data_IF_830950060590
#
_entry.id   IF_830950060590
#
_cell.length_a   1.000
_cell.length_b   1.000
_cell.length_c   1.000
_cell.angle_alpha   90.00
_cell.angle_beta   90.00
_cell.angle_gamma   90.00
#
_symmetry.space_group_name_H-M   'P 1'
#
loop_
_entity.id
_entity.type
_entity.pdbx_description
1 polymer ?
#
# COMPACT_ATOMS: atom_id res chain seq x y z
N UNK A 1 -11.06 15.78 40.82
CA UNK A 1 -10.65 14.56 40.78
C UNK A 1 -11.07 14.67 39.45
N UNK A 2 -10.50 14.94 38.26
CA UNK A 2 -10.61 14.94 37.07
C UNK A 2 -8.78 15.70 36.42
N UNK A 3 -8.34 15.24 36.35
CA UNK A 3 -6.96 15.38 35.36
C UNK A 3 -6.35 14.22 35.03
N UNK A 4 -7.31 13.32 35.15
CA UNK A 4 -6.49 12.05 34.36
C UNK A 4 -6.87 11.04 32.70
N UNK A 5 -7.94 12.09 32.24
CA UNK A 5 -8.22 12.25 31.04
C UNK A 5 -7.48 12.26 29.57
N UNK A 6 -7.21 13.65 30.18
CA UNK A 6 -6.29 14.65 28.95
C UNK A 6 -4.64 13.57 28.64
N UNK A 7 -4.47 12.95 29.20
CA UNK A 7 -2.99 12.06 28.89
C UNK A 7 -3.30 10.79 28.42
N UNK A 8 -4.50 10.04 28.16
CA UNK A 8 -4.94 9.25 27.28
C UNK A 8 -4.52 9.42 26.26
N UNK A 9 -5.21 10.21 25.32
CA UNK A 9 -4.98 10.71 24.28
C UNK A 9 -3.60 11.11 23.38
N UNK A 10 -3.43 11.51 24.07
CA UNK A 10 -1.88 11.47 22.90
C UNK A 10 -0.90 9.74 22.98
N UNK A 11 -1.16 9.43 24.22
CA UNK A 11 -0.87 8.33 24.00
C UNK A 11 -1.43 7.21 22.66
N UNK A 12 -2.85 7.08 23.15
CA UNK A 12 -3.25 6.43 21.97
C UNK A 12 -3.29 6.58 20.62
N UNK A 13 -3.22 8.17 19.99
CA UNK A 13 -2.39 8.92 18.43
C UNK A 13 -0.61 7.83 18.51
N UNK A 14 0.15 7.96 19.44
CA UNK A 14 1.69 7.94 19.68
C UNK A 14 1.47 6.38 19.25
N UNK A 15 0.73 5.34 19.98
CA UNK A 15 0.16 3.76 19.39
C UNK A 15 -0.08 3.83 18.18
N UNK A 16 -0.93 4.20 18.10
CA UNK A 16 -1.70 4.24 16.67
C UNK A 16 -0.91 4.51 15.48
N UNK A 17 -0.40 5.87 16.01
CA UNK A 17 1.68 6.06 14.54
C UNK A 17 2.13 4.68 14.50
N UNK A 18 2.56 4.06 15.87
CA UNK A 18 3.26 2.92 15.99
C UNK A 18 3.30 1.70 15.56
N UNK A 19 2.01 1.12 15.27
CA UNK A 19 1.30 0.47 14.35
C UNK A 19 1.37 0.14 12.68
N UNK A 20 1.89 1.71 12.44
CA UNK A 20 1.95 1.98 10.65
C UNK A 20 2.95 0.89 10.31
N UNK A 21 2.62 0.47 9.89
CA UNK A 21 3.61 -0.69 9.02
C UNK A 21 3.98 -0.37 7.87
N UNK A 22 4.94 0.05 6.89
CA UNK A 22 5.38 0.85 5.38
C UNK A 22 4.77 -0.04 4.50
N UNK A 23 3.77 -0.16 4.03
CA UNK A 23 3.67 -0.74 2.72
C UNK A 23 3.21 0.03 1.33
N UNK A 24 3.47 -0.33 0.39
CA UNK A 24 2.85 0.54 -0.76
C UNK A 24 1.83 0.71 -1.11
N UNK A 25 1.40 2.02 -1.44
CA UNK A 25 -0.08 2.00 -1.52
C UNK A 25 -0.94 1.41 -2.44
N UNK A 26 -1.56 0.39 -1.79
CA UNK A 26 -2.72 -0.36 -2.93
C UNK A 26 -4.42 0.15 -2.81
N UNK A 27 -4.06 0.83 -1.64
CA UNK A 27 -5.72 1.22 -2.21
C UNK A 27 -6.11 1.96 -2.98
N UNK A 28 -7.20 2.00 -3.96
CA UNK A 28 -7.85 2.33 -5.36
C UNK A 28 -9.07 3.62 -4.90
N UNK A 29 -8.98 4.75 -4.70
CA UNK A 29 -9.74 5.57 -3.94
C UNK A 29 -10.28 6.63 -5.23
N UNK A 30 -9.52 6.51 -6.24
CA UNK A 30 -9.67 7.30 -7.48
C UNK A 30 -11.43 7.04 -8.07
N UNK A 31 -12.01 8.33 -8.34
CA UNK A 31 -13.22 7.78 -8.81
C UNK A 31 -13.08 7.82 -10.98
N UNK A 32 -13.76 7.75 -11.74
CA UNK A 32 -13.80 7.44 -13.26
C UNK A 32 -13.96 9.19 -13.29
N UNK A 33 -14.35 9.79 -12.51
CA UNK A 33 -14.86 11.08 -12.67
C UNK A 33 -13.32 12.19 -12.06
N UNK A 34 -12.42 12.95 -13.30
CA UNK A 34 -11.56 14.19 -12.59
C UNK A 34 -11.67 14.93 -12.30
N UNK A 35 -11.27 15.65 -11.18
CA UNK A 35 -11.41 17.31 -10.85
C UNK A 35 -11.63 17.94 -11.32
N UNK A 36 -12.50 19.11 -11.80
CA UNK A 36 -12.81 19.86 -12.53
C UNK A 36 -11.39 21.34 -12.23
N UNK A 37 -10.91 21.54 -12.91
CA UNK A 37 -10.03 22.86 -12.88
C UNK A 37 -10.33 23.96 -11.68
N UNK A 38 -8.94 24.12 -10.88
CA UNK A 38 -8.89 24.56 -9.38
C UNK A 38 -9.40 23.88 -8.65
N UNK A 39 -10.33 22.31 -9.04
CA UNK A 39 -10.47 22.02 -7.67
C UNK A 39 -9.98 20.96 -6.85
N UNK A 40 -9.65 21.34 -5.47
CA UNK A 40 -8.99 20.50 -4.49
C UNK A 40 -10.04 19.41 -3.92
N UNK A 41 -9.09 17.97 -3.82
CA UNK A 41 -9.63 17.40 -2.56
C UNK A 41 -8.27 16.68 -1.52
N UNK A 42 -8.89 16.62 -0.38
CA UNK A 42 -7.51 15.78 0.48
C UNK A 42 -7.78 14.40 0.99
N UNK A 43 -7.60 13.88 1.96
CA UNK A 43 -8.63 12.80 3.15
C UNK A 43 -7.59 11.97 3.43
N UNK A 44 -8.25 11.29 4.59
CA UNK A 44 -7.50 10.23 5.32
C UNK A 44 -7.98 9.32 5.15
N UNK A 45 -7.13 8.34 4.78
CA UNK A 45 -7.75 6.75 4.57
C UNK A 45 -6.80 5.24 5.25
N UNK A 46 -7.64 4.68 5.87
CA UNK A 46 -7.32 3.94 7.03
C UNK A 46 -7.29 2.26 5.91
N UNK A 47 -6.12 1.69 5.54
CA UNK A 47 -6.14 0.26 4.81
C UNK A 47 -5.32 -0.83 5.57
N UNK A 48 -5.87 -1.65 5.30
CA UNK A 48 -5.69 -3.16 5.69
C UNK A 48 -5.02 -3.71 4.74
N UNK A 49 -3.90 -4.62 4.68
CA UNK A 49 -3.43 -5.50 4.09
C UNK A 49 -3.32 -6.55 4.35
N UNK A 50 -3.79 -7.94 3.37
CA UNK A 50 -4.09 -9.10 4.18
C UNK A 50 -3.35 -10.22 3.10
N UNK A 51 -2.43 -10.48 3.03
CA UNK A 51 -1.21 -10.90 2.05
C UNK A 51 -1.75 -12.29 2.42
N UNK A 52 -1.92 -13.24 1.37
CA UNK A 52 -1.61 -14.83 1.50
C UNK A 52 -0.50 -15.57 1.55
N UNK A 53 0.41 -14.87 0.45
CA UNK A 53 2.02 -15.36 0.33
C UNK A 53 2.41 -15.51 2.43
N UNK A 54 2.50 -13.94 3.27
CA UNK A 54 2.75 -14.03 4.38
C UNK A 54 2.22 -14.83 4.74
N UNK A 55 0.92 -14.93 4.98
CA UNK A 55 -0.02 -16.35 5.65
C UNK A 55 0.46 -17.37 5.82
N UNK A 56 0.71 -17.56 4.77
CA UNK A 56 0.81 -18.97 4.17
C UNK A 56 2.72 -19.54 4.28
N UNK A 57 2.94 -18.51 4.24
CA UNK A 57 5.00 -18.78 4.73
C UNK A 57 5.21 -19.10 6.41
N UNK A 58 4.36 -18.02 6.76
CA UNK A 58 4.22 -17.92 8.44
C UNK A 58 3.65 -19.19 9.22
N UNK A 59 2.76 -19.41 8.28
CA UNK A 59 1.96 -20.84 9.05
C UNK A 59 2.85 -22.37 8.85
N UNK A 60 3.73 -22.21 7.46
CA UNK A 60 4.53 -23.75 6.77
C UNK A 60 5.37 -23.55 7.82
N UNK A 61 6.52 -22.45 8.04
CA UNK A 61 7.39 -21.73 9.32
C UNK A 61 7.13 -22.19 10.71
N UNK A 62 6.16 -21.46 11.05
CA UNK A 62 5.70 -22.40 12.39
C UNK A 62 5.43 -23.86 12.90
N UNK A 63 4.92 -24.11 11.71
CA UNK A 63 4.48 -26.30 11.62
C UNK A 63 6.00 -26.71 11.51
N UNK A 64 6.71 -26.60 10.98
CA UNK A 64 7.60 -27.01 10.41
C UNK A 64 8.70 -26.82 11.66
N UNK A 65 9.13 -25.73 12.31
CA UNK A 65 9.44 -25.50 13.72
C UNK A 65 9.21 -26.81 15.00
N UNK A 66 7.84 -26.26 14.88
CA UNK A 66 7.58 -27.40 15.95
C UNK A 66 7.11 -28.89 15.54
N UNK A 67 7.27 -29.50 14.33
CA UNK A 67 7.75 -30.70 13.95
C UNK A 67 9.22 -30.86 14.66
N UNK A 68 10.37 -30.33 14.27
CA UNK A 68 11.91 -30.52 14.26
C UNK A 68 11.64 -30.62 16.08
N UNK A 69 11.44 -29.85 16.82
CA UNK A 69 11.49 -29.45 18.02
C UNK A 69 10.36 -30.95 19.02
N UNK A 70 9.83 -31.52 17.93
CA UNK A 70 8.84 -33.01 18.86
C UNK A 70 9.85 -34.05 18.11
N UNK A 71 10.13 -34.07 16.87
CA UNK A 71 11.19 -35.19 16.55
C UNK A 71 12.36 -35.53 17.33
N UNK A 72 13.23 -34.24 17.94
CA UNK A 72 14.74 -34.17 18.20
C UNK A 72 15.19 -34.39 17.08
N UNK A 73 14.97 -34.08 16.15
CA UNK A 73 16.19 -34.51 15.01
C UNK A 73 17.18 -33.08 15.15
N UNK A 74 18.45 -33.38 14.21
CA UNK A 74 19.34 -33.21 14.38
C UNK A 74 18.86 -31.61 13.40
N UNK A 75 19.13 -30.44 14.22
CA UNK A 75 18.85 -29.48 13.62
C UNK A 75 19.78 -29.08 12.10
N UNK A 76 19.19 -28.97 10.89
CA UNK A 76 19.89 -28.85 9.84
C UNK A 76 19.63 -27.54 9.88
N UNK A 77 20.91 -26.50 10.21
CA UNK A 77 21.17 -24.88 10.11
C UNK A 77 20.47 -24.99 8.64
N UNK A 78 21.09 -25.33 7.50
CA UNK A 78 20.58 -24.81 6.21
C UNK A 78 19.10 -24.73 5.89
N UNK A 79 18.45 -26.04 6.28
CA UNK A 79 17.36 -26.25 6.07
C UNK A 79 16.34 -24.90 6.86
N UNK A 80 17.00 -24.88 8.08
CA UNK A 80 15.97 -23.78 8.84
C UNK A 80 16.73 -22.54 8.08
N UNK A 81 17.38 -22.28 8.17
CA UNK A 81 17.52 -20.98 7.36
C UNK A 81 16.76 -20.38 6.13
N UNK A 82 16.91 -21.66 4.66
CA UNK A 82 15.78 -21.38 4.37
C UNK A 82 14.28 -21.08 4.31
N UNK A 83 13.89 -21.87 5.44
CA UNK A 83 12.39 -21.55 5.75
C UNK A 83 12.49 -19.98 6.22
N UNK A 84 13.07 -19.78 7.71
CA UNK A 84 12.90 -18.54 8.03
C UNK A 84 13.36 -17.28 6.72
N UNK A 85 14.34 -17.65 5.96
CA UNK A 85 14.18 -16.81 4.78
C UNK A 85 12.89 -16.44 3.65
N UNK A 86 12.48 -18.01 3.72
CA UNK A 86 11.21 -17.52 2.87
C UNK A 86 10.14 -16.75 3.64
N UNK A 87 10.00 -16.74 4.68
CA UNK A 87 8.82 -16.56 6.10
C UNK A 87 9.27 -14.81 5.71
N UNK A 88 10.30 -14.45 6.33
CA UNK A 88 10.89 -13.19 5.87
C UNK A 88 10.88 -12.25 4.99
N UNK A 89 11.13 -13.14 3.72
CA UNK A 89 10.86 -12.35 2.22
C UNK A 89 10.14 -12.03 1.83
N UNK A 90 8.27 -12.97 2.07
CA UNK A 90 7.43 -12.90 2.40
C UNK A 90 7.18 -11.65 3.26
N UNK A 91 7.17 -11.62 3.98
CA UNK A 91 6.67 -10.54 5.05
C UNK A 91 7.23 -9.33 4.56
N UNK A 92 8.30 -9.02 3.86
CA UNK A 92 9.33 -8.23 3.18
C UNK A 92 8.45 -7.57 1.84
N UNK A 93 7.91 -8.07 1.38
CA UNK A 93 7.49 -8.08 0.00
C UNK A 93 5.53 -7.42 0.10
N UNK A 94 5.40 -8.11 0.64
CA UNK A 94 3.79 -8.17 1.30
C UNK A 94 3.46 -8.30 2.67
N UNK A 95 3.72 -7.49 3.36
CA UNK A 95 3.19 -7.46 4.68
C UNK A 95 1.72 -7.88 5.39
N UNK A 96 1.60 -8.25 5.95
CA UNK A 96 0.34 -8.12 6.85
C UNK A 96 0.26 -6.29 7.89
N UNK A 97 -0.72 -5.90 7.17
CA UNK A 97 -0.22 -4.44 7.72
C UNK A 97 -1.47 -3.47 7.82
N UNK A 98 -1.12 -2.61 8.63
CA UNK A 98 -2.38 -1.60 8.69
C UNK A 98 -1.64 0.05 8.85
N UNK A 99 -2.29 0.85 7.74
CA UNK A 99 -1.40 1.71 7.47
C UNK A 99 -3.04 3.14 7.23
N UNK A 100 -2.21 4.12 7.63
CA UNK A 100 -2.84 5.41 7.54
C UNK A 100 -2.41 6.01 6.44
N UNK A 101 -3.12 6.41 5.15
CA UNK A 101 -2.70 7.11 3.74
C UNK A 101 -3.30 8.62 3.87
N UNK A 102 -2.47 9.73 3.80
CA UNK A 102 -3.11 11.45 3.35
C UNK A 102 -2.89 11.50 2.26
N UNK A 103 -3.97 12.02 1.43
CA UNK A 103 -3.93 12.07 0.11
C UNK A 103 -4.43 13.84 -0.24
N UNK A 104 -3.46 14.12 -1.41
CA UNK A 104 -3.88 14.86 -2.01
C UNK A 104 -4.28 15.17 -3.33
N UNK A 105 -5.61 15.56 -4.09
CA UNK A 105 -5.71 15.41 -5.29
C UNK A 105 -5.88 17.05 -6.00
N UNK A 106 -5.44 17.26 -7.15
CA UNK A 106 -5.82 18.89 -7.66
C UNK A 106 -6.15 18.79 -9.28
N UNK A 107 -7.25 19.30 -9.99
CA UNK A 107 -8.00 19.11 -10.97
C UNK A 107 -7.13 20.44 -12.05
N UNK A 108 -6.43 19.98 -12.97
CA UNK A 108 -5.56 20.99 -13.98
C UNK A 108 -6.45 21.42 -15.02
N UNK A 109 -7.65 20.29 -15.06
CA UNK A 109 -8.63 21.02 -16.52
C UNK A 109 -8.36 19.87 -17.62
N UNK A 110 -8.88 20.24 -18.79
CA UNK A 110 -8.68 19.39 -19.64
C UNK A 110 -8.62 18.02 -19.68
N UNK A 111 -9.81 17.80 -18.76
CA UNK A 111 -10.34 16.28 -18.48
C UNK A 111 -8.40 15.44 -17.36
N UNK A 112 -7.61 16.23 -16.45
CA UNK A 112 -6.72 15.80 -15.96
C UNK A 112 -6.57 16.39 -14.64
N UNK A 113 -6.56 15.21 -13.67
CA UNK A 113 -6.19 15.76 -12.38
C UNK A 113 -4.64 15.17 -12.09
N UNK A 114 -4.00 15.53 -10.89
CA UNK A 114 -3.41 15.31 -10.63
C UNK A 114 -3.36 14.76 -9.21
N UNK A 115 -2.46 13.77 -8.41
CA UNK A 115 -2.76 13.31 -7.28
C UNK A 115 -1.57 13.09 -6.86
N UNK A 116 -1.41 12.70 -5.04
CA UNK A 116 -0.68 12.76 -4.38
C UNK A 116 -1.01 11.87 -2.78
N UNK A 117 0.08 11.49 -2.69
CA UNK A 117 -0.52 9.81 -1.57
C UNK A 117 0.83 9.65 -0.50
N UNK A 118 0.92 9.73 0.59
CA UNK A 118 1.94 9.50 1.44
C UNK A 118 1.05 8.28 2.85
N UNK A 119 1.66 7.33 2.67
CA UNK A 119 1.55 6.08 3.70
C UNK A 119 1.89 5.35 4.69
N UNK A 120 3.03 6.88 4.92
CA UNK A 120 3.93 6.73 6.05
C UNK A 120 5.38 6.48 6.14
N UNK A 121 5.69 5.54 4.96
CA UNK A 121 6.48 4.85 4.36
C UNK A 121 6.56 5.22 2.98
N UNK A 122 5.77 4.89 2.25
CA UNK A 122 6.02 5.42 1.04
C UNK A 122 5.11 6.06 0.29
N UNK A 123 5.34 7.50 -0.87
CA UNK A 123 5.25 7.92 -1.27
C UNK A 123 4.64 7.66 -2.95
N UNK A 124 4.05 8.60 -3.39
CA UNK A 124 3.12 8.15 -4.54
C UNK A 124 2.78 9.70 -5.19
N UNK A 125 2.79 9.61 -6.72
CA UNK A 125 2.47 10.47 -7.54
C UNK A 125 1.64 9.85 -8.50
N UNK A 126 0.09 10.35 -8.83
CA UNK A 126 -0.29 9.99 -10.10
C UNK A 126 -1.07 11.15 -11.03
N UNK A 127 -1.32 10.69 -11.91
CA UNK A 127 -1.93 11.66 -13.29
C UNK A 127 -3.03 10.74 -13.82
N UNK A 128 -4.18 11.53 -13.62
CA UNK A 128 -5.50 10.87 -13.98
C UNK A 128 -6.06 11.14 -15.39
N UNK A 129 -6.46 10.58 -16.51
CA UNK A 129 -7.30 11.02 -17.16
C UNK A 129 -8.55 10.78 -17.76
N UNK A 130 -9.34 11.64 -17.68
CA UNK A 130 -11.07 11.28 -17.98
C UNK A 130 -11.15 10.84 -19.35
N UNK A 131 -11.85 9.65 -20.08
CA UNK A 131 -12.04 9.63 -20.98
C UNK A 131 -13.08 10.03 -21.92
N UNK A 132 -14.17 9.18 -20.14
CA UNK A 132 -15.30 8.78 -20.85
C UNK A 132 -16.28 9.80 -19.36
N UNK A 133 -17.16 10.39 -20.26
CA UNK A 133 -18.31 11.28 -18.96
C UNK A 133 -17.74 12.68 -19.09
N UNK A 134 -18.77 13.50 -18.77
CA UNK A 134 -19.14 14.94 -18.61
C UNK A 134 -17.76 15.47 -17.39
N UNK A 135 -17.36 16.55 -18.46
CA UNK A 135 -16.09 16.93 -17.05
C UNK A 135 -16.86 18.83 -17.18
N UNK A 136 -18.20 18.79 -17.15
CA UNK A 136 -17.93 20.49 -17.10
C UNK A 136 -19.19 20.54 -15.95
N UNK A 137 -18.57 21.73 -14.95
CA UNK A 137 -19.29 22.64 -13.90
C UNK A 137 -20.89 22.57 -14.51
N UNK A 138 -21.63 21.92 -15.24
CA UNK A 138 -22.89 22.62 -15.50
C UNK A 138 -23.47 22.28 -14.10
N UNK A 139 -24.74 23.23 -13.78
CA UNK A 139 -25.70 22.78 -13.03
C UNK A 139 -27.13 22.38 -13.93
N UNK A 140 -26.98 21.58 -15.02
CA UNK A 140 -27.90 21.00 -15.97
C UNK A 140 -28.09 19.54 -16.18
N UNK A 141 -28.60 18.93 -15.88
CA UNK A 141 -28.71 17.82 -15.69
C UNK A 141 -28.26 16.55 -15.72
N UNK A 142 -26.76 15.83 -15.43
CA UNK A 142 -26.41 14.83 -15.83
C UNK A 142 -26.65 14.43 -14.44
N UNK A 143 -27.76 13.64 -13.83
CA UNK A 143 -28.88 13.19 -13.10
C UNK A 143 -27.85 11.79 -12.56
N UNK A 144 -27.17 11.03 -13.51
CA UNK A 144 -26.61 9.86 -13.39
C UNK A 144 -25.95 9.83 -14.37
N UNK A 145 -24.49 10.67 -14.09
CA UNK A 145 -23.30 10.42 -14.78
C UNK A 145 -22.27 9.16 -14.71
N UNK A 146 -22.17 8.35 -15.82
CA UNK A 146 -20.90 7.29 -16.16
C UNK A 146 -19.81 7.82 -16.40
N UNK A 147 -19.17 7.48 -15.65
CA UNK A 147 -17.42 8.39 -16.18
C UNK A 147 -16.38 7.02 -16.12
N UNK A 148 -15.17 7.13 -16.86
CA UNK A 148 -13.78 6.54 -16.99
C UNK A 148 -12.92 7.12 -17.00
N UNK A 149 -11.89 6.88 -16.43
CA UNK A 149 -10.54 7.32 -16.48
C UNK A 149 -9.72 6.12 -16.71
N UNK A 150 -8.29 6.55 -16.61
CA UNK A 150 -6.95 6.05 -17.14
C UNK A 150 -5.66 6.28 -16.62
N UNK A 151 -5.26 6.02 -15.47
CA UNK A 151 -4.31 7.17 -14.88
C UNK A 151 -2.89 6.32 -14.70
N UNK A 152 -1.65 7.03 -14.28
CA UNK A 152 -0.42 5.99 -13.98
C UNK A 152 -0.07 6.68 -12.92
N UNK A 153 0.60 5.98 -11.58
CA UNK A 153 0.88 6.13 -10.30
C UNK A 153 2.35 5.81 -10.40
N UNK A 154 3.43 6.43 -9.89
CA UNK A 154 4.51 6.39 -9.33
C UNK A 154 4.60 6.12 -8.06
N UNK A 155 4.94 5.43 -7.08
CA UNK A 155 5.67 5.29 -6.26
C UNK A 155 6.85 4.59 -5.31
N UNK A 156 7.71 5.57 -4.43
CA UNK A 156 8.42 4.81 -4.16
C UNK A 156 8.49 4.49 -2.26
N UNK A 157 9.25 3.76 -1.97
CA UNK A 157 9.13 3.33 -0.66
C UNK A 157 10.98 2.75 -0.21
N UNK A 158 11.55 3.15 1.09
CA UNK A 158 12.78 2.92 1.67
C UNK A 158 12.49 1.99 3.15
N UNK A 159 12.57 0.51 2.78
CA UNK A 159 12.51 -0.31 4.13
C UNK A 159 13.31 0.02 4.78
N UNK A 160 13.42 0.65 5.85
CA UNK A 160 14.46 0.33 6.99
C UNK A 160 13.50 -0.02 7.85
N UNK A 161 14.14 -0.70 8.61
CA UNK A 161 12.85 -1.69 9.78
C UNK A 161 13.65 -0.73 10.73
N UNK A 162 13.08 0.47 11.10
CA UNK A 162 13.84 1.42 11.70
C UNK A 162 13.34 0.85 13.12
N UNK A 163 11.57 0.56 13.11
CA UNK A 163 10.86 -0.04 14.03
C UNK A 163 9.97 -0.57 14.49
N UNK A 164 10.12 -1.89 14.56
CA UNK A 164 9.56 -2.73 15.10
C UNK A 164 10.69 -3.26 15.97
N UNK A 165 10.20 -3.29 17.49
CA UNK A 165 10.89 -3.50 18.89
C UNK A 165 10.85 -5.09 18.80
N UNK A 166 9.59 -6.04 18.18
CA UNK A 166 10.14 -7.15 18.21
C UNK A 166 10.23 -8.28 17.03
N UNK A 167 11.18 -7.28 16.05
CA UNK A 167 11.96 -7.54 14.79
C UNK A 167 13.02 -6.91 14.93
N UNK A 168 13.80 -6.42 15.71
CA UNK A 168 14.59 -5.64 15.93
C UNK A 168 16.25 -6.40 15.84
N UNK A 169 15.26 -7.77 16.62
CA UNK A 169 16.91 -9.13 16.41
C UNK A 169 17.10 -9.89 14.70
N UNK A 170 15.49 -10.12 14.37
CA UNK A 170 15.76 -10.07 12.93
C UNK A 170 16.65 -9.25 12.40
N UNK A 171 16.27 -7.96 12.27
CA UNK A 171 17.33 -6.96 11.41
C UNK A 171 18.90 -7.04 11.96
N UNK A 172 18.79 -6.86 13.28
CA UNK A 172 19.95 -7.12 13.66
C UNK A 172 20.61 -8.21 13.06
N UNK A 173 20.33 -9.26 13.00
CA UNK A 173 20.85 -10.68 12.63
C UNK A 173 20.85 -10.61 11.29
N UNK A 174 19.96 -10.05 10.24
CA UNK A 174 19.49 -10.25 8.41
C UNK A 174 20.67 -8.99 8.01
N UNK A 175 20.25 -7.43 8.44
CA UNK A 175 20.91 -6.49 8.41
C UNK A 175 20.23 -6.15 6.69
N UNK A 176 18.78 -6.39 6.98
CA UNK A 176 18.40 -6.23 6.10
C UNK A 176 18.22 -4.59 5.20
N UNK A 177 18.24 -4.59 3.62
CA UNK A 177 17.90 -3.13 3.49
C UNK A 177 17.15 -3.50 2.15
N UNK A 178 16.22 -3.09 1.88
CA UNK A 178 15.56 -2.64 0.52
C UNK A 178 14.34 -1.52 0.03
N UNK A 179 15.16 -1.09 -1.21
CA UNK A 179 14.66 0.02 -1.83
C UNK A 179 13.24 -1.17 -3.10
N UNK A 180 12.10 0.13 -2.70
CA UNK A 180 10.94 -0.73 -3.75
C UNK A 180 10.18 0.37 -4.75
N UNK A 181 9.90 0.74 -6.27
CA UNK A 181 9.35 1.41 -6.37
C UNK A 181 8.38 0.39 -7.78
N UNK A 182 7.24 1.06 -7.37
CA UNK A 182 5.95 0.91 -8.25
C UNK A 182 5.60 1.40 -9.63
N UNK A 183 4.76 1.32 -10.83
CA UNK A 183 4.48 2.00 -11.40
C UNK A 183 3.09 0.71 -11.67
N UNK A 184 2.17 1.82 -11.69
CA UNK A 184 0.31 1.58 -11.48
C UNK A 184 -0.01 2.11 -12.20
N UNK A 185 -0.82 1.11 -12.98
CA UNK A 185 -2.23 1.59 -14.11
C UNK A 185 -3.37 1.75 -13.78
N UNK A 186 -3.89 2.10 -12.74
CA UNK A 186 -5.51 1.97 -12.90
C UNK A 186 -6.38 2.26 -13.84
N UNK A 187 -7.60 1.50 -14.48
CA UNK A 187 -8.00 1.97 -15.20
C UNK A 187 -9.76 1.80 -14.29
N UNK A 188 -10.30 3.26 -14.64
CA UNK A 188 -11.64 3.45 -13.24
C UNK A 188 -12.56 3.73 -14.16
N UNK A 189 -13.77 3.14 -13.48
CA UNK A 189 -15.61 3.41 -13.78
C UNK A 189 -16.09 3.69 -13.21
N UNK A 190 -16.62 4.83 -13.32
CA UNK A 190 -17.95 5.58 -11.55
C UNK A 190 -18.87 5.56 -12.53
N UNK A 191 -19.94 5.60 -11.58
CA UNK A 191 -21.53 6.30 -11.60
C UNK A 191 -21.85 6.88 -10.58
N UNK A 192 -22.28 8.04 -10.42
CA UNK A 192 -22.72 9.00 -9.87
C UNK A 192 -23.69 8.88 -9.00
N UNK A 193 -23.53 9.29 -7.74
CA UNK A 193 -25.17 9.46 -6.80
C UNK A 193 -25.59 11.27 -7.10
N UNK A 194 -26.47 11.47 -7.88
CA UNK A 194 -26.82 12.61 -7.99
C UNK A 194 -26.01 13.20 -9.11
N UNK A 195 -26.12 14.91 -9.32
CA UNK A 195 -25.21 15.74 -9.97
C UNK A 195 -23.82 15.93 -9.94
N UNK A 196 -22.86 15.19 -10.50
CA UNK A 196 -21.10 15.72 -10.01
C UNK A 196 -20.86 14.99 -8.91
N UNK A 197 -21.25 13.89 -8.88
CA UNK A 197 -20.85 13.44 -7.07
C UNK A 197 -21.57 13.63 -6.28
N UNK A 198 -22.16 14.66 -6.07
CA UNK A 198 -22.86 15.53 -5.10
C UNK A 198 -23.02 14.75 -3.48
N UNK A 199 -23.52 12.90 -3.77
CA UNK A 199 -23.86 12.48 -3.16
C UNK A 199 -22.97 11.26 -2.86
N UNK A 200 -22.09 11.40 -3.79
CA UNK A 200 -21.14 10.20 -4.04
C UNK A 200 -20.93 9.74 -5.06
N UNK A 201 -20.87 8.54 -5.02
CA UNK A 201 -21.12 7.66 -6.04
C UNK A 201 -20.01 5.87 -5.80
N UNK A 202 -20.18 4.68 -6.86
CA UNK A 202 -19.66 3.72 -6.83
C UNK A 202 -18.38 3.98 -7.88
N UNK A 203 -17.50 3.27 -7.80
CA UNK A 203 -16.46 3.28 -8.65
C UNK A 203 -16.03 2.15 -8.50
N UNK A 204 -15.30 1.50 -9.33
CA UNK A 204 -14.71 -0.03 -10.10
C UNK A 204 -14.01 -0.21 -11.10
N UNK A 205 -13.00 -1.27 -11.38
CA UNK A 205 -12.33 -1.39 -11.94
C UNK A 205 -10.93 -2.27 -12.10
N UNK A 206 -10.12 -2.03 -13.11
CA UNK A 206 -8.75 -3.05 -13.05
C UNK A 206 -7.68 -2.33 -12.75
N UNK A 207 -6.64 -2.86 -12.32
CA UNK A 207 -5.23 -2.05 -12.15
C UNK A 207 -4.01 -3.37 -12.26
N UNK A 208 -3.44 -2.92 -13.02
CA UNK A 208 -1.79 -3.55 -13.26
C UNK A 208 -0.64 -2.46 -12.55
N UNK A 209 0.13 -3.44 -12.09
CA UNK A 209 1.51 -3.32 -11.14
C UNK A 209 2.63 -3.46 -11.14
N UNK A 210 3.64 -2.93 -11.93
CA UNK A 210 4.87 -3.57 -11.71
C UNK A 210 5.85 -3.39 -10.83
N UNK A 211 6.44 -4.13 -9.90
CA UNK A 211 7.14 -3.62 -8.95
C UNK A 211 8.91 -3.93 -8.67
N UNK A 212 9.51 -2.73 -8.83
CA UNK A 212 11.45 -2.73 -9.06
C UNK A 212 12.04 -2.63 -7.27
N UNK A 213 12.02 -3.89 -7.41
CA UNK A 213 12.52 -4.11 -5.97
C UNK A 213 14.56 -4.34 -5.93
N UNK A 214 14.97 -3.54 -5.41
CA UNK A 214 16.77 -3.60 -4.84
C UNK A 214 16.41 -3.86 -3.40
N UNK A 215 17.51 -5.18 -3.29
CA UNK A 215 17.69 -5.95 -1.60
C UNK A 215 18.93 -6.27 -1.82
N UNK A 216 19.40 -5.78 -0.17
CA UNK A 216 20.43 -6.05 0.32
C UNK A 216 20.68 -7.01 1.50
N UNK A 217 21.12 -8.14 1.83
CA UNK A 217 20.77 -8.80 3.13
C UNK A 217 22.55 -8.80 3.37
N UNK A 218 23.19 -8.32 4.86
CA UNK A 218 24.36 -8.61 5.17
C UNK A 218 23.79 -8.54 6.58
N UNK A 219 24.29 -10.02 6.94
CA UNK A 219 24.53 -10.27 8.60
C UNK A 219 25.30 -9.68 9.06
N UNK A 220 25.25 -8.85 10.37
CA UNK A 220 25.88 -8.03 10.98
C UNK A 220 27.19 -8.84 11.96
N UNK A 221 28.29 -8.91 11.68
CA UNK A 221 29.80 -9.68 12.56
C UNK A 221 29.19 -9.83 13.82
N UNK A 222 28.74 -8.91 14.64
CA UNK A 222 28.65 -8.96 16.14
C UNK A 222 27.66 -10.18 16.42
N UNK A 223 26.91 -10.44 15.71
CA UNK A 223 26.05 -12.00 16.10
C UNK A 223 26.35 -12.80 15.26
N UNK A 224 27.39 -12.81 14.21
CA UNK A 224 27.51 -13.95 13.78
C UNK A 224 28.66 -14.53 14.46
N UNK A 225 29.32 -13.93 15.23
CA UNK A 225 30.40 -14.84 16.30
C UNK A 225 29.81 -15.33 17.46
N UNK A 226 29.00 -15.19 17.79
CA UNK A 226 28.22 -15.98 18.85
C UNK A 226 27.59 -17.08 18.23
N UNK A 227 27.04 -17.08 16.81
CA UNK A 227 25.99 -17.67 15.95
C UNK A 227 27.27 -19.02 15.31
N UNK A 228 28.28 -18.49 14.97
CA UNK A 228 29.70 -18.92 13.66
C UNK A 228 29.86 -20.37 14.62
N UNK A 229 30.06 -20.55 16.47
CA UNK A 229 30.43 -21.57 16.25
C UNK A 229 29.56 -22.91 16.35
N UNK A 230 28.28 -22.43 15.94
CA UNK A 230 26.72 -23.58 15.55
C UNK A 230 26.85 -23.67 14.19
N UNK A 231 26.75 -22.43 13.36
CA UNK A 231 26.64 -22.32 11.69
C UNK A 231 27.60 -22.46 10.32
N UNK A 232 28.13 -22.74 9.90
CA UNK A 232 28.88 -22.63 8.78
C UNK A 232 28.99 -21.10 8.34
N UNK A 233 30.04 -20.32 8.16
CA UNK A 233 30.34 -19.21 7.88
C UNK A 233 29.92 -18.53 6.73
N UNK A 234 29.97 -19.57 5.84
CA UNK A 234 29.57 -19.90 4.22
C UNK A 234 28.22 -19.24 4.03
N UNK A 235 26.94 -20.20 5.07
CA UNK A 235 25.59 -19.57 5.45
C UNK A 235 25.59 -17.64 5.08
N UNK A 236 26.45 -17.59 5.86
CA UNK A 236 25.83 -16.07 6.00
C UNK A 236 26.50 -15.32 5.34
N UNK A 237 27.13 -15.32 4.26
CA UNK A 237 27.85 -14.50 3.17
C UNK A 237 26.88 -13.43 2.40
N UNK A 238 26.99 -12.14 2.92
CA UNK A 238 25.97 -11.10 2.28
C UNK A 238 25.33 -11.46 1.12
N UNK A 239 24.08 -10.90 0.38
CA UNK A 239 23.53 -11.51 -0.48
C UNK A 239 22.90 -10.41 -1.46
N UNK A 240 22.88 -9.51 -2.32
CA UNK A 240 22.48 -8.39 -2.92
C UNK A 240 21.43 -8.82 -4.50
N UNK A 241 20.62 -8.29 -4.64
CA UNK A 241 19.46 -8.28 -6.06
C UNK A 241 18.99 -7.85 -6.21
N UNK A 242 18.73 -7.12 -7.32
CA UNK A 242 17.63 -6.68 -8.79
C UNK A 242 16.47 -7.85 -8.60
N UNK A 243 15.39 -7.56 -8.63
CA UNK A 243 13.95 -8.49 -8.81
C UNK A 243 12.84 -7.47 -9.29
N UNK A 244 11.46 -7.57 -10.10
CA UNK A 244 10.90 -7.28 -10.57
C UNK A 244 9.48 -8.02 -10.37
N UNK A 245 8.26 -7.98 -9.92
CA UNK A 245 6.81 -8.01 -10.00
C UNK A 245 6.18 -7.77 -10.72
N UNK A 246 4.79 -8.46 -11.20
CA UNK A 246 3.61 -8.22 -11.82
C UNK A 246 2.58 -7.99 -10.57
N UNK A 247 1.71 -7.47 -10.77
CA UNK A 247 0.33 -7.52 -9.82
C UNK A 247 -0.79 -6.88 -10.40
N UNK A 248 -1.83 -7.93 -10.74
CA UNK A 248 -2.99 -7.68 -11.69
C UNK A 248 -3.47 -7.73 -10.44
N UNK A 249 -5.01 -6.81 -10.12
CA UNK A 249 -6.08 -6.24 -9.58
C UNK A 249 -7.19 -6.08 -9.84
N UNK A 250 -8.40 -6.05 -8.99
CA UNK A 250 -9.43 -5.76 -8.91
C UNK A 250 -10.20 -4.89 -7.83
N UNK A 251 -10.91 -3.95 -8.20
CA UNK A 251 -11.38 -2.91 -6.96
C UNK A 251 -12.51 -2.42 -6.83
N UNK A 252 -13.50 -2.16 -5.80
CA UNK A 252 -14.60 -1.40 -6.03
C UNK A 252 -14.47 -0.34 -4.58
N UNK A 253 -14.95 0.60 -5.21
CA UNK A 253 -15.10 1.48 -4.29
C UNK A 253 -16.22 2.46 -3.94
N UNK A 254 -16.60 2.71 -2.88
CA UNK A 254 -17.66 3.35 -2.61
C UNK A 254 -18.12 4.89 -2.15
N UNK A 255 -18.03 5.68 -2.48
CA UNK A 255 -18.27 6.92 -1.87
C UNK A 255 -19.46 7.35 -1.15
N UNK A 256 -19.95 7.88 -0.28
CA UNK A 256 -21.01 8.33 0.18
C UNK A 256 -20.82 9.58 0.97
N UNK A 257 -21.81 10.67 0.88
CA UNK A 257 -21.15 11.87 2.20
C UNK A 257 -22.61 13.04 1.25
N UNK A 258 -21.82 14.37 1.40
CA UNK A 258 -22.73 15.75 0.52
C UNK A 258 -21.67 16.85 0.43
N UNK A 259 -21.31 16.91 -0.85
CA UNK A 259 -20.92 18.03 -1.36
C UNK A 259 -19.11 18.11 -0.80
N UNK A 260 -19.50 18.25 0.43
CA UNK A 260 -17.63 18.52 1.00
C UNK A 260 -16.98 17.46 1.74
N UNK A 261 -17.95 16.59 2.43
CA UNK A 261 -17.58 15.77 3.15
C UNK A 261 -18.04 14.71 2.86
N UNK A 262 -17.25 13.27 2.00
CA UNK A 262 -17.89 12.19 1.99
C UNK A 262 -16.76 10.99 3.02
N UNK A 263 -17.62 9.71 3.03
CA UNK A 263 -17.01 8.90 3.59
C UNK A 263 -16.39 7.68 2.60
N UNK A 264 -15.48 6.96 2.43
CA UNK A 264 -14.84 5.87 1.54
C UNK A 264 -15.29 4.61 1.92
N UNK A 265 -15.26 3.18 1.17
CA UNK A 265 -14.97 2.68 1.43
C UNK A 265 -14.94 1.80 0.32
N UNK A 266 -13.51 0.91 0.50
CA UNK A 266 -12.80 0.45 -0.68
C UNK A 266 -12.42 -1.27 -0.06
N UNK A 267 -13.00 -1.97 -1.20
CA UNK A 267 -11.81 -3.22 -1.43
C UNK A 267 -11.23 -3.53 -2.92
N UNK A 268 -9.98 -3.82 -2.77
CA UNK A 268 -9.17 -4.30 -3.61
C UNK A 268 -8.56 -5.61 -3.40
N UNK A 269 -8.36 -6.26 -4.89
CA UNK A 269 -7.90 -7.59 -4.32
C UNK A 269 -6.74 -7.53 -5.40
N UNK A 270 -5.28 -8.04 -5.49
CA UNK A 270 -4.34 -8.42 -6.20
C UNK A 270 -3.92 -10.07 -6.49
N UNK A 271 -3.89 -10.36 -7.44
CA UNK A 271 -3.03 -11.32 -7.94
C UNK A 271 -1.65 -10.86 -8.04
N UNK A 272 -0.40 -11.67 -7.29
CA UNK A 272 1.09 -11.50 -7.26
C UNK A 272 1.59 -12.06 -7.48
N UNK A 273 2.68 -12.17 -8.55
CA UNK A 273 3.96 -13.23 -8.84
C UNK A 273 5.29 -12.20 -8.46
N UNK A 274 5.55 -13.03 -7.23
CA UNK A 274 6.75 -11.91 -7.01
C UNK A 274 7.93 -12.35 -7.25
N UNK A 275 8.09 -13.69 -7.92
CA UNK A 275 9.46 -14.05 -8.73
C UNK A 275 10.13 -14.65 -7.74
N UNK A 276 11.72 -14.71 -8.20
CA UNK A 276 12.70 -15.62 -7.36
C UNK A 276 13.74 -14.53 -6.47
N UNK A 277 13.66 -14.59 -5.42
CA UNK A 277 14.93 -14.33 -4.83
C UNK A 277 15.80 -14.80 -4.13
N UNK A 278 17.28 -14.46 -4.62
CA UNK A 278 18.40 -15.26 -3.76
C UNK A 278 18.44 -14.24 -2.63
N UNK A 279 18.59 -16.11 -1.86
CA UNK A 279 18.56 -15.47 0.07
C UNK A 279 19.83 -16.24 0.52
N UNK A 280 20.01 -15.69 2.27
CA UNK A 280 20.91 -16.35 2.81
C UNK A 280 21.50 -18.16 2.44
N UNK A 281 22.54 -18.46 2.41
CA UNK A 281 22.47 -19.73 2.37
C UNK A 281 22.78 -20.64 1.36
N UNK A 282 22.95 -18.93 0.10
CA UNK A 282 22.35 -19.63 -1.52
C UNK A 282 21.22 -20.49 -2.16
N UNK A 283 20.23 -20.15 -1.01
CA UNK A 283 18.71 -20.94 -1.20
C UNK A 283 18.31 -20.01 -2.03
N UNK A 284 16.80 -19.91 -2.59
CA UNK A 284 15.89 -19.24 -3.79
C UNK A 284 15.18 -19.39 -3.15
N UNK A 285 14.23 -18.32 -2.88
CA UNK A 285 12.57 -18.19 -2.54
C UNK A 285 12.21 -17.64 -3.65
N UNK A 286 10.33 -18.48 -4.00
CA UNK A 286 9.50 -18.48 -5.01
C UNK A 286 8.38 -18.11 -4.35
N UNK A 287 7.57 -16.70 -4.58
CA UNK A 287 6.60 -16.45 -4.02
C UNK A 287 5.72 -15.63 -4.84
N UNK A 288 4.34 -16.23 -4.87
CA UNK A 288 3.26 -15.81 -5.18
C UNK A 288 2.15 -15.65 -4.43
N UNK A 289 1.08 -15.00 -4.72
CA UNK A 289 -0.35 -14.81 -3.61
C UNK A 289 -1.45 -13.95 -4.01
N UNK A 290 -2.26 -13.84 -3.21
CA UNK A 290 -3.05 -12.96 -3.39
C UNK A 290 -3.07 -11.84 -2.16
N UNK A 291 -3.81 -10.79 -2.21
CA UNK A 291 -3.38 -10.06 -1.69
C UNK A 291 -5.02 -8.78 -1.37
N UNK A 292 -5.58 -8.94 -0.23
CA UNK A 292 -6.73 -8.59 0.00
C UNK A 292 -6.80 -7.53 0.76
N UNK A 293 -7.20 -5.78 0.06
CA UNK A 293 -7.09 -4.27 0.41
C UNK A 293 -8.39 -3.84 0.85
N UNK A 294 -8.96 -4.48 1.95
CA UNK A 294 -10.14 -3.38 3.12
C UNK A 294 -9.53 -2.47 2.74
N UNK A 295 -10.22 -1.04 2.76
CA UNK A 295 -9.94 0.36 3.38
C UNK A 295 -10.79 1.39 3.77
N UNK A 296 -10.88 1.94 4.45
CA UNK A 296 -11.83 3.21 4.84
C UNK A 296 -11.70 4.31 5.53
N UNK A 297 -12.50 5.78 4.50
CA UNK A 297 -11.91 7.21 5.12
C UNK A 297 -12.56 8.22 4.80
N UNK A 298 -12.07 9.19 5.23
CA UNK A 298 -12.71 10.35 5.01
C UNK A 298 -12.46 11.25 4.07
N UNK A 299 -12.99 12.03 3.04
CA UNK A 299 -12.65 13.05 2.05
C UNK A 299 -13.08 14.30 2.15
N UNK A 300 -12.73 15.13 1.67
CA UNK A 300 -13.11 16.50 1.84
C UNK A 300 -12.71 17.28 0.81
N UNK A 301 -13.84 17.55 -0.27
CA UNK A 301 -13.55 18.52 -1.55
C UNK A 301 -13.85 20.18 -0.88
N UNK A 302 -13.17 20.93 -1.63
CA UNK A 302 -13.11 22.02 -1.85
C UNK A 302 -13.15 23.05 -2.99
N UNK A 303 -14.10 23.29 -3.71
CA UNK A 303 -14.97 23.80 -4.70
C UNK A 303 -13.96 25.27 -5.14
N UNK A 304 -13.68 25.70 -6.15
CA UNK A 304 -13.08 26.74 -6.41
C UNK A 304 -14.04 27.28 -6.95
N UNK A 305 -14.54 28.89 -6.03
CA UNK A 305 -15.72 29.51 -6.19
C UNK A 305 -15.00 30.32 -7.98
N UNK A 306 -15.81 29.72 -8.90
CA UNK A 306 -15.58 29.69 -10.47
C UNK A 306 -16.62 31.42 -9.94
N UNK A 307 -15.59 32.57 -10.89
CA UNK A 307 -16.12 34.30 -10.47
C UNK A 307 -17.24 33.71 -12.07
N UNK A 308 -18.25 33.96 -11.20
CA UNK A 308 -19.40 34.07 -12.34
C UNK A 308 -18.96 35.40 -13.29
N UNK A 309 -19.08 35.71 -14.39
CA UNK A 309 -18.69 36.64 -15.37
C UNK A 309 -20.06 36.96 -14.85
N UNK A 310 -19.96 38.45 -14.82
CA UNK A 310 -20.86 39.26 -14.79
C UNK A 310 -21.57 39.50 -16.37
N UNK A 311 -23.25 39.07 -16.42
CA UNK A 311 -23.73 39.15 -17.58
C UNK A 311 -24.00 40.45 -17.73
N UNK A 312 -23.08 41.05 -18.79
CA UNK A 312 -23.32 42.40 -19.68
C UNK A 312 -24.57 42.29 -19.60
N UNK A 313 -25.76 43.19 -19.22
CA UNK A 313 -26.60 43.63 -19.72
C UNK A 313 -27.09 44.26 -20.98
N UNK A 314 -27.14 43.97 -21.64
CA UNK A 314 -28.08 44.89 -23.13
C UNK A 314 -29.19 44.02 -23.26
#
# INVERSE_FOLDING_TARGET
MQMKSIFFSPLLILIYFAISSCSAPRSILTSGKVLPKGQVRFGINNTINVSSASIEQSIKGSRNLAESVLKNDTIIYSQQLAKLNSVFMAYCLDPISYNTEFYFRYGLGHRFDIGYRNTGGANAFDVMYQFMGSNKNSNESDQDGFYGSIGVQYSWQNYRFVNFSKFDIVQKLFGWDMNRKDITIPLVFSKSFGPEERYGGVSFGVVYSHSFINYKISPKNIYAEKIMDQVPAELLLPVSGKSGFDAYGAFINVKVGKKYVFFNFSLAAYYQNYGKYKMLGGSEVLLKGISIVPSYGMQFNIFSKTKKKPVDGK
#
